data_IF_497581262446
#
_entry.id   IF_497581262446
#
_cell.length_a   1.000
_cell.length_b   1.000
_cell.length_c   1.000
_cell.angle_alpha   90.00
_cell.angle_beta   90.00
_cell.angle_gamma   90.00
#
_symmetry.space_group_name_H-M   'P 1'
#
loop_
_entity.id
_entity.type
_entity.pdbx_description
1 polymer ?
#
# COMPACT_ATOMS: atom_id res chain seq x y z
N UNK A 1 20.44 -27.50 12.22
CA UNK A 1 20.40 -26.54 13.46
C UNK A 1 19.79 -25.30 12.52
N UNK A 2 18.63 -24.39 13.58
CA UNK A 2 18.58 -23.56 13.33
C UNK A 2 19.50 -22.45 13.30
N UNK A 3 19.68 -21.57 12.60
CA UNK A 3 20.81 -20.60 13.05
C UNK A 3 20.35 -19.30 13.63
N UNK A 4 21.52 -18.52 14.02
CA UNK A 4 20.81 -17.01 14.87
C UNK A 4 20.25 -16.26 14.14
N UNK A 5 20.81 -16.23 12.73
CA UNK A 5 20.14 -15.56 11.82
C UNK A 5 18.91 -15.87 11.64
N UNK A 6 18.61 -16.98 11.40
CA UNK A 6 16.83 -17.16 11.02
C UNK A 6 16.24 -16.85 11.99
N UNK A 7 16.45 -17.36 13.14
CA UNK A 7 16.11 -16.47 14.45
C UNK A 7 15.06 -15.06 14.47
N UNK A 8 16.48 -14.36 14.34
CA UNK A 8 16.13 -13.20 13.91
C UNK A 8 15.74 -12.35 13.07
N UNK A 9 15.68 -12.80 11.08
CA UNK A 9 14.91 -12.48 10.29
C UNK A 9 13.25 -12.84 10.90
N UNK A 10 13.00 -13.92 11.31
CA UNK A 10 11.58 -14.85 11.78
C UNK A 10 11.19 -13.75 13.06
N UNK A 11 11.81 -13.46 13.53
CA UNK A 11 11.47 -12.43 15.07
C UNK A 11 11.24 -10.96 14.31
N UNK A 12 12.28 -10.37 13.73
CA UNK A 12 12.15 -8.51 12.89
C UNK A 12 11.03 -9.35 11.90
N UNK A 13 11.01 -10.32 10.59
CA UNK A 13 10.26 -9.76 9.80
C UNK A 13 8.86 -10.29 10.54
N UNK A 14 8.67 -10.84 11.44
CA UNK A 14 6.93 -11.58 12.03
C UNK A 14 6.47 -10.17 12.76
N UNK A 15 7.23 -9.12 13.48
CA UNK A 15 7.34 -7.55 14.03
C UNK A 15 6.98 -6.90 13.11
N UNK A 16 7.66 -7.01 11.78
CA UNK A 16 7.29 -5.70 10.20
C UNK A 16 6.06 -6.49 9.99
N UNK A 17 5.66 -7.46 9.61
CA UNK A 17 4.33 -7.85 9.03
C UNK A 17 3.14 -7.57 9.88
N UNK A 18 3.37 -7.76 11.46
CA UNK A 18 2.20 -7.43 12.18
C UNK A 18 2.21 -5.72 12.40
N UNK A 19 3.57 -4.95 12.30
CA UNK A 19 3.55 -3.81 11.93
C UNK A 19 2.76 -2.80 10.88
N UNK A 20 2.84 -3.44 10.30
CA UNK A 20 2.24 -2.95 8.76
C UNK A 20 0.93 -3.20 8.78
N UNK A 21 0.22 -4.41 8.68
CA UNK A 21 -1.13 -5.06 9.18
C UNK A 21 -1.88 -4.36 9.82
N UNK A 22 -1.22 -3.71 11.32
CA UNK A 22 -1.91 -2.95 12.26
C UNK A 22 -1.89 -1.17 11.99
N UNK A 23 -0.86 -0.80 10.86
CA UNK A 23 -0.66 0.77 10.08
C UNK A 23 -1.26 1.05 9.64
N UNK A 24 -2.30 -0.11 8.70
CA UNK A 24 -2.85 -0.01 7.48
C UNK A 24 -4.39 -0.50 8.20
N UNK A 25 -4.45 -0.92 9.27
CA UNK A 25 -5.71 -1.06 9.76
C UNK A 25 -6.16 0.48 10.38
N UNK A 26 -5.07 0.68 11.47
CA UNK A 26 -5.20 2.06 11.69
C UNK A 26 -5.20 3.28 10.72
N UNK A 27 -4.49 3.33 9.38
CA UNK A 27 -4.61 4.31 8.95
C UNK A 27 -5.78 4.27 7.75
N UNK A 28 -6.39 2.95 7.73
CA UNK A 28 -7.67 2.72 6.73
C UNK A 28 -9.40 2.94 7.87
N UNK A 29 -8.72 2.81 8.91
CA UNK A 29 -10.03 3.24 10.21
C UNK A 29 -10.28 4.73 10.44
N UNK A 30 -9.04 5.46 9.91
CA UNK A 30 -8.90 7.04 10.48
C UNK A 30 -9.42 7.76 8.73
N UNK A 31 -8.86 6.96 8.23
CA UNK A 31 -9.04 7.76 6.61
C UNK A 31 -10.58 7.27 6.30
N UNK A 32 -11.89 6.43 7.00
CA UNK A 32 -12.53 6.00 6.46
C UNK A 32 -12.99 5.09 5.50
N UNK A 33 -12.18 4.61 5.21
CA UNK A 33 -11.81 3.36 4.09
C UNK A 33 -12.44 2.00 4.59
N UNK A 34 -13.59 1.72 3.62
CA UNK A 34 -14.22 0.97 3.34
C UNK A 34 -13.37 -0.60 3.95
N UNK A 35 -13.83 -1.01 4.88
CA UNK A 35 -13.45 -3.10 5.27
C UNK A 35 -12.22 -2.58 6.09
N UNK A 36 -11.69 -2.16 6.72
CA UNK A 36 -9.94 -1.61 7.29
C UNK A 36 -9.82 -3.33 7.48
N UNK A 37 -10.10 -3.91 8.13
CA UNK A 37 -9.81 -5.65 8.35
C UNK A 37 -8.87 -6.38 7.40
N UNK A 38 -9.56 -6.18 6.13
CA UNK A 38 -10.17 -6.86 4.66
C UNK A 38 -8.33 -6.30 4.10
N UNK A 39 -7.72 -4.85 4.08
CA UNK A 39 -6.86 -4.49 3.68
C UNK A 39 -5.51 -4.79 4.50
N UNK A 40 -5.87 -4.74 5.71
CA UNK A 40 -4.68 -4.93 6.94
C UNK A 40 -4.48 -6.74 6.92
N UNK A 41 -5.67 -7.43 6.37
CA UNK A 41 -5.35 -9.07 5.90
C UNK A 41 -4.49 -8.99 4.92
N UNK A 42 -4.82 -8.29 4.32
CA UNK A 42 -4.38 -8.77 2.66
C UNK A 42 -2.63 -8.40 2.75
N UNK A 43 -2.28 -7.39 3.43
CA UNK A 43 -1.03 -6.96 3.98
C UNK A 43 -0.40 -8.07 4.63
N UNK A 44 -0.96 -8.37 5.57
CA UNK A 44 -0.71 -9.41 6.44
C UNK A 44 0.35 -10.94 5.80
N UNK A 45 -0.89 -11.03 4.72
CA UNK A 45 -0.97 -12.53 4.12
C UNK A 45 -0.04 -12.04 3.02
N UNK A 46 0.53 -11.19 2.57
CA UNK A 46 1.31 -10.97 1.38
C UNK A 46 2.93 -10.72 1.62
N UNK A 47 2.68 -9.79 2.95
CA UNK A 47 4.06 -9.81 3.47
C UNK A 47 4.56 -10.92 4.36
N UNK A 48 3.54 -11.60 4.98
CA UNK A 48 3.35 -13.16 5.94
C UNK A 48 4.20 -14.02 5.33
N UNK A 49 3.36 -14.23 3.67
CA UNK A 49 3.29 -15.57 3.03
C UNK A 49 4.80 -15.24 1.94
N UNK A 50 5.11 -13.99 2.27
CA UNK A 50 6.50 -13.32 1.45
C UNK A 50 7.95 -13.96 2.12
N UNK A 51 7.55 -13.66 3.90
CA UNK A 51 8.49 -13.99 5.11
C UNK A 51 8.48 -15.36 5.01
N UNK A 52 7.22 -16.45 4.89
CA UNK A 52 7.34 -17.64 5.18
C UNK A 52 8.12 -18.74 3.83
N UNK A 53 7.71 -17.79 2.79
CA UNK A 53 8.82 -18.38 1.70
C UNK A 53 10.22 -18.21 1.92
N UNK A 54 10.66 -17.18 2.35
CA UNK A 54 12.35 -16.62 2.46
C UNK A 54 12.49 -17.61 3.07
N UNK A 55 12.12 -18.14 4.70
CA UNK A 55 12.32 -19.01 5.60
C UNK A 55 12.08 -20.68 5.41
N UNK A 56 11.57 -20.53 4.16
CA UNK A 56 11.06 -22.14 3.84
C UNK A 56 12.17 -23.37 2.80
N UNK A 57 12.11 -22.92 1.60
CA UNK A 57 12.98 -23.36 0.74
C UNK A 57 14.22 -22.35 0.75
N UNK A 58 15.11 -23.78 0.10
CA UNK A 58 16.73 -22.86 0.23
C UNK A 58 16.57 -22.36 -1.49
N UNK A 59 17.33 -20.98 -1.05
CA UNK A 59 17.67 -20.48 -2.93
C UNK A 59 16.12 -20.01 -3.89
N UNK A 60 15.59 -19.40 -2.51
CA UNK A 60 14.17 -18.39 -3.33
C UNK A 60 14.35 -17.72 -3.87
N UNK A 61 14.14 -17.10 -5.15
CA UNK A 61 14.21 -15.99 -5.85
C UNK A 61 13.55 -14.45 -5.63
N UNK A 62 14.40 -13.50 -5.03
CA UNK A 62 14.39 -12.39 -4.64
C UNK A 62 13.37 -11.36 -5.23
N UNK A 63 13.32 -11.27 -6.44
CA UNK A 63 12.38 -10.38 -6.95
C UNK A 63 11.36 -10.78 -6.96
N UNK A 64 10.85 -12.38 -6.78
CA UNK A 64 9.45 -12.90 -6.74
C UNK A 64 8.80 -12.39 -5.52
N UNK A 65 10.08 -12.75 -4.53
CA UNK A 65 9.91 -12.79 -2.92
C UNK A 65 9.36 -10.76 -2.82
N UNK A 66 10.08 -9.89 -3.78
CA UNK A 66 9.63 -8.53 -3.64
C UNK A 66 8.07 -8.58 -3.77
N UNK A 67 7.85 -9.18 -5.27
CA UNK A 67 6.69 -8.94 -5.58
C UNK A 67 5.51 -9.20 -4.58
N UNK A 68 6.19 -10.23 -3.85
CA UNK A 68 5.05 -11.01 -3.04
C UNK A 68 4.91 -10.20 -1.81
N UNK A 69 6.27 -9.45 -1.22
CA UNK A 69 5.89 -8.30 -0.23
C UNK A 69 5.15 -6.94 -0.29
N UNK A 70 5.42 -6.67 -1.67
CA UNK A 70 4.54 -5.39 -1.99
C UNK A 70 3.61 -5.43 -2.47
N UNK A 71 2.85 -6.42 -3.19
CA UNK A 71 1.32 -6.85 -3.53
C UNK A 71 0.35 -6.52 -2.37
N UNK A 72 0.18 -6.30 -1.16
CA UNK A 72 -0.51 -6.39 -0.47
C UNK A 72 -0.82 -4.48 -0.08
N UNK A 73 0.44 -4.15 0.16
CA UNK A 73 0.59 -2.43 0.51
C UNK A 73 0.42 -1.68 -0.52
N UNK A 74 0.78 -2.14 -1.91
CA UNK A 74 0.31 -1.74 -3.18
C UNK A 74 -0.89 -1.29 -3.57
N UNK A 75 -1.79 -2.36 -3.12
CA UNK A 75 -3.37 -3.04 -3.19
C UNK A 75 -3.83 -1.64 -2.03
N UNK A 76 -3.65 -1.92 -1.07
CA UNK A 76 -3.92 -0.39 0.05
C UNK A 76 -3.38 0.98 -0.21
N UNK A 77 -2.41 1.02 -0.90
CA UNK A 77 -2.48 2.34 -1.80
C UNK A 77 -3.34 2.65 -2.85
N UNK A 78 -3.29 2.06 -3.99
CA UNK A 78 -4.38 2.42 -4.79
C UNK A 78 -5.99 2.36 -3.98
N UNK A 79 -5.98 1.59 -3.41
CA UNK A 79 -7.52 2.01 -2.86
C UNK A 79 -7.70 3.54 -1.87
N UNK A 80 -6.38 3.75 -0.91
CA UNK A 80 -6.29 5.03 -0.38
C UNK A 80 -5.88 5.77 -1.10
N UNK A 81 -5.56 5.98 -2.29
CA UNK A 81 -5.92 6.95 -3.75
C UNK A 81 -6.91 7.43 -4.16
N UNK A 82 -8.06 6.17 -4.48
CA UNK A 82 -9.25 6.48 -5.06
C UNK A 82 -9.95 6.60 -4.07
N UNK A 83 -10.10 6.41 -2.80
CA UNK A 83 -10.60 6.96 -1.39
C UNK A 83 -10.19 8.67 -1.22
N UNK A 84 -9.19 9.16 -1.98
CA UNK A 84 -9.11 10.82 -1.95
C UNK A 84 -9.37 11.32 -2.84
N UNK A 85 -9.30 10.82 -4.08
CA UNK A 85 -9.39 11.37 -5.46
C UNK A 85 -10.43 11.31 -6.21
N UNK A 86 -10.85 9.71 -5.92
CA UNK A 86 -12.06 9.03 -6.76
C UNK A 86 -13.54 9.61 -6.98
N UNK A 87 -13.80 10.88 -6.37
CA UNK A 87 -15.19 11.73 -6.68
C UNK A 87 -15.02 12.82 -8.04
N UNK A 88 -13.48 12.79 -7.75
CA UNK A 88 -13.33 13.45 -9.46
C UNK A 88 -13.68 12.83 -10.72
N UNK A 89 -13.82 13.44 -11.35
CA UNK A 89 -14.63 12.10 -13.11
C UNK A 89 -13.23 11.84 -13.46
N UNK A 90 -13.00 10.70 -14.35
CA UNK A 90 -11.55 10.46 -14.73
C UNK A 90 -11.97 11.41 -16.47
N UNK A 91 -11.02 11.99 -16.24
CA UNK A 91 -10.83 12.87 -17.63
C UNK A 91 -9.30 12.71 -18.46
N UNK A 92 -9.48 12.19 -19.61
CA UNK A 92 -8.51 11.45 -20.34
C UNK A 92 -8.19 12.90 -20.92
N UNK A 93 -8.49 13.89 -20.94
CA UNK A 93 -7.77 15.05 -21.64
C UNK A 93 -7.12 16.47 -20.41
N UNK A 94 -7.51 15.78 -19.12
CA UNK A 94 -6.72 16.49 -17.95
C UNK A 94 -5.53 16.09 -17.79
N UNK A 95 -4.18 16.21 -17.56
CA UNK A 95 -2.69 15.79 -17.15
C UNK A 95 -3.12 16.28 -15.49
N UNK A 96 -2.35 15.43 -14.82
CA UNK A 96 -2.18 16.10 -13.46
C UNK A 96 -1.41 17.71 -13.20
N UNK A 97 -2.28 18.75 -12.63
CA UNK A 97 -1.48 19.69 -12.51
C UNK A 97 -1.23 20.61 -14.62
N UNK A 98 -2.50 20.38 -14.91
CA UNK A 98 -2.99 21.24 -16.52
C UNK A 98 -3.13 22.68 -15.70
N UNK A 99 -2.86 23.76 -17.02
CA UNK A 99 -2.63 25.21 -16.51
C UNK A 99 -3.83 25.61 -16.38
N UNK A 100 -4.79 24.98 -16.09
CA UNK A 100 -6.21 25.56 -16.03
C UNK A 100 -6.55 25.72 -14.52
N UNK A 101 -5.75 25.23 -13.29
CA UNK A 101 -6.16 25.36 -12.11
C UNK A 101 -6.85 27.21 -11.97
N UNK A 102 -8.00 27.02 -11.39
CA UNK A 102 -8.65 28.43 -10.69
C UNK A 102 -8.40 29.89 -11.06
N UNK A 103 -7.38 30.04 -12.27
CA UNK A 103 -7.30 31.43 -12.19
C UNK A 103 -7.72 32.01 -13.54
N UNK A 104 -8.31 31.54 -14.79
CA UNK A 104 -9.05 32.20 -15.52
C UNK A 104 -10.58 32.38 -15.27
N UNK A 105 -11.33 32.49 -14.15
CA UNK A 105 -12.37 32.99 -14.64
C UNK A 105 -13.03 34.39 -13.85
N UNK A 106 -11.75 34.83 -12.95
CA UNK A 106 -11.58 36.05 -12.30
C UNK A 106 -11.38 37.38 -13.35
N UNK A 107 -11.06 37.07 -14.71
CA UNK A 107 -10.76 37.95 -15.17
C UNK A 107 -11.69 38.70 -16.06
N UNK A 108 -12.92 37.78 -16.40
CA UNK A 108 -14.39 37.99 -17.40
C UNK A 108 -15.39 38.48 -16.86
N UNK A 109 -14.73 39.14 -15.40
CA UNK A 109 -16.15 39.93 -14.76
C UNK A 109 -15.94 41.72 -14.60
N UNK A 110 -14.45 42.07 -15.31
CA UNK A 110 -14.18 43.63 -15.21
C UNK A 110 -14.17 44.20 -16.61
N UNK A 111 -14.93 43.65 -17.26
CA UNK A 111 -15.25 43.99 -18.76
C UNK A 111 -16.36 44.63 -19.25
#
# INVERSE_FOLDING_TARGET
MVSLQAIAVAVIGFAVVLGSAAAVYRDATRLEISRPALWAGFVAVTCGGGLATYLGPPNVPIPGLLVMVIAGPALYLFERDDARHGDEPADPHALPDGPGGDGANERRNEE
#
